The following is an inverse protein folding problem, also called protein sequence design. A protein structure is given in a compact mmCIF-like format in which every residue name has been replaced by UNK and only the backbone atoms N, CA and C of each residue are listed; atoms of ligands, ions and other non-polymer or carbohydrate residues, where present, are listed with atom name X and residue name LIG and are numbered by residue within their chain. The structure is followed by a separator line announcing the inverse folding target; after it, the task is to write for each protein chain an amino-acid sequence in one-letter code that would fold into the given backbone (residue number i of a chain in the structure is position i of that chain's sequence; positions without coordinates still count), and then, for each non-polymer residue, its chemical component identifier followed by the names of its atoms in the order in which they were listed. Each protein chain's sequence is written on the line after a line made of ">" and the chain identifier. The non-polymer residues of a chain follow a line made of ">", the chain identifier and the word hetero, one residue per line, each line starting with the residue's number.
data_IF_452849478989
#
_entry.id   IF_452849478989
#
_cell.length_a   1.000
_cell.length_b   1.000
_cell.length_c   1.000
_cell.angle_alpha   90.00
_cell.angle_beta   90.00
_cell.angle_gamma   90.00
#
_symmetry.space_group_name_H-M   'P 1'
#
loop_
_entity.id
_entity.type
_entity.pdbx_description
1 polymer ?
#
# COMPACT_ATOMS: atom_id res chain seq x y z
N UNK A 1 1.38 -22.39 -3.76
CA UNK A 1 0.81 -21.95 -2.47
C UNK A 1 -0.56 -21.66 -2.85
N UNK A 2 -1.12 -21.18 -1.57
CA UNK A 2 -2.44 -21.42 -1.76
C UNK A 2 -2.37 -19.72 -1.27
N UNK A 3 -3.48 -18.90 -2.26
CA UNK A 3 -3.83 -17.65 -2.41
C UNK A 3 -4.69 -17.29 -1.35
N UNK A 4 -4.51 -15.98 -0.73
CA UNK A 4 -5.14 -15.47 0.51
C UNK A 4 -6.81 -14.98 -0.03
N UNK A 5 -7.63 -15.00 0.49
CA UNK A 5 -8.91 -15.06 0.52
C UNK A 5 -9.47 -13.64 1.33
N UNK A 6 -9.59 -12.82 0.81
CA UNK A 6 -9.74 -11.40 0.74
C UNK A 6 -11.18 -10.97 1.25
N UNK A 7 -11.98 -10.24 2.21
CA UNK A 7 -13.46 -10.20 2.19
C UNK A 7 -13.11 -8.69 2.44
N UNK A 8 -13.87 -7.57 0.93
CA UNK A 8 -13.77 -6.69 0.77
C UNK A 8 -15.39 -6.26 1.23
N UNK A 9 -14.87 -5.22 2.37
CA UNK A 9 -15.83 -4.87 2.97
C UNK A 9 -16.33 -3.50 2.85
N UNK A 10 -17.29 -3.12 1.90
CA UNK A 10 -18.03 -1.66 1.62
C UNK A 10 -19.44 -1.63 1.98
N UNK A 11 -19.63 -0.23 1.52
CA UNK A 11 -21.24 0.38 1.84
C UNK A 11 -21.47 -0.41 0.39
N UNK A 12 -22.94 -0.86 0.99
CA UNK A 12 -24.07 -2.06 -0.01
C UNK A 12 -25.21 -0.77 -0.02
N UNK A 13 -25.44 -0.50 0.86
CA UNK A 13 -27.19 0.12 1.53
C UNK A 13 -27.25 1.91 0.49
N UNK A 14 -27.98 2.55 -0.22
CA UNK A 14 -27.97 3.78 -0.42
C UNK A 14 -28.43 3.50 -1.98
N UNK A 15 -26.97 4.08 -2.91
CA UNK A 15 -27.17 3.76 -4.15
C UNK A 15 -26.76 2.76 -4.28
N UNK A 16 -27.50 1.16 -4.55
CA UNK A 16 -27.51 -0.17 -4.33
C UNK A 16 -26.64 -0.06 -5.42
N UNK A 17 -26.82 0.10 -6.72
CA UNK A 17 -26.13 -0.05 -8.27
C UNK A 17 -24.77 0.31 -8.27
N UNK A 18 -24.68 1.60 -7.82
CA UNK A 18 -23.40 2.37 -7.74
C UNK A 18 -22.44 1.65 -6.79
N UNK A 19 -22.89 1.29 -5.91
CA UNK A 19 -22.31 0.27 -4.57
C UNK A 19 -21.72 -0.91 -4.92
N UNK A 20 -22.26 -1.72 -5.94
CA UNK A 20 -22.26 -2.68 -6.47
C UNK A 20 -20.85 -2.54 -7.49
N UNK A 21 -20.67 -1.67 -8.27
CA UNK A 21 -19.96 -1.08 -9.20
C UNK A 21 -18.88 -0.65 -8.44
N UNK A 22 -18.83 -0.14 -7.35
CA UNK A 22 -17.98 0.33 -6.28
C UNK A 22 -17.27 -1.20 -6.09
N UNK A 23 -17.81 -1.74 -5.64
CA UNK A 23 -17.35 -3.24 -5.23
C UNK A 23 -16.50 -4.01 -5.82
N UNK A 24 -17.31 -4.05 -7.22
CA UNK A 24 -16.78 -5.11 -8.16
C UNK A 24 -15.05 -3.78 -8.75
N UNK A 25 -15.16 -3.14 -8.63
CA UNK A 25 -13.75 -2.36 -9.04
C UNK A 25 -12.78 -2.66 -8.16
N UNK A 26 -13.10 -2.50 -6.76
CA UNK A 26 -12.31 -2.36 -5.73
C UNK A 26 -11.58 -4.43 -5.96
N UNK A 27 -12.75 -5.22 -6.16
CA UNK A 27 -12.21 -6.37 -6.05
C UNK A 27 -11.03 -6.74 -7.36
N UNK A 28 -11.17 -5.84 -8.60
CA UNK A 28 -10.27 -5.66 -9.79
C UNK A 28 -9.16 -5.23 -9.58
N UNK A 29 -8.98 -4.32 -8.87
CA UNK A 29 -7.60 -3.45 -8.58
C UNK A 29 -7.15 -4.43 -7.15
N UNK A 30 -8.06 -5.03 -6.80
CA UNK A 30 -6.90 -5.92 -5.80
C UNK A 30 -6.34 -7.18 -6.23
N UNK A 31 -7.14 -7.73 -7.73
CA UNK A 31 -6.06 -8.77 -8.25
C UNK A 31 -5.32 -8.27 -8.84
N UNK A 32 -5.13 -6.90 -9.74
CA UNK A 32 -4.17 -5.77 -10.64
C UNK A 32 -2.93 -5.88 -9.81
N UNK A 33 -3.19 -6.06 -8.33
CA UNK A 33 -1.97 -5.32 -7.32
C UNK A 33 -1.24 -6.61 -6.91
N UNK A 34 -2.11 -7.38 -6.34
CA UNK A 34 -1.55 -8.29 -5.61
C UNK A 34 -1.69 -10.13 -6.33
N UNK A 35 -1.05 -10.49 -7.11
CA UNK A 35 -1.19 -11.80 -7.11
C UNK A 35 -1.45 -12.70 -6.43
N UNK A 36 -1.16 -12.90 -4.78
CA UNK A 36 -1.55 -13.77 -4.28
C UNK A 36 -2.81 -13.84 -3.77
N UNK A 37 -3.52 -12.80 -3.97
CA UNK A 37 -5.02 -12.36 -3.35
C UNK A 37 -6.55 -12.63 -4.13
N UNK A 38 -7.13 -13.42 -3.49
CA UNK A 38 -8.56 -13.76 -4.34
C UNK A 38 -9.67 -13.01 -3.85
N UNK A 39 -9.95 -11.62 -3.61
CA UNK A 39 -10.96 -10.71 -3.29
C UNK A 39 -12.43 -11.32 -3.44
N UNK A 40 -13.12 -11.43 -2.23
CA UNK A 40 -14.82 -11.42 -2.27
C UNK A 40 -15.73 -10.40 -1.95
N UNK A 41 -16.52 -9.86 -2.63
CA UNK A 41 -17.56 -8.81 -1.92
C UNK A 41 -19.28 -9.30 -1.87
N UNK A 42 -19.11 -9.77 -0.55
CA UNK A 42 -20.95 -10.60 -0.53
C UNK A 42 -21.62 -10.00 -1.07
N UNK A 43 -21.92 -8.44 -0.80
CA UNK A 43 -22.59 -7.76 -1.52
C UNK A 43 -23.01 -7.91 -2.85
N UNK A 44 -21.76 -7.62 -4.08
CA UNK A 44 -21.77 -8.23 -5.18
C UNK A 44 -22.58 -9.26 -5.74
N UNK A 45 -21.94 -10.70 -4.80
CA UNK A 45 -22.46 -11.67 -5.00
C UNK A 45 -23.32 -12.39 -4.68
N UNK A 46 -24.38 -12.25 -2.76
CA UNK A 46 -25.70 -12.37 -2.24
C UNK A 46 -26.96 -11.84 -3.18
N UNK A 47 -26.62 -10.00 -3.48
CA UNK A 47 -27.56 -9.32 -3.93
C UNK A 47 -27.95 -9.80 -5.69
N UNK A 48 -27.13 -11.03 -5.84
CA UNK A 48 -28.03 -11.47 -7.79
C UNK A 48 -28.84 -12.83 -7.20
N UNK A 49 -29.16 -12.60 -5.69
CA UNK A 49 -30.27 -14.05 -5.55
C UNK A 49 -31.17 -13.33 -4.12
N UNK A 50 -30.91 -12.46 -3.66
CA UNK A 50 -31.42 -11.44 -2.11
C UNK A 50 -31.81 -10.42 -2.41
N UNK A 51 -32.69 -9.65 -2.18
CA UNK A 51 -32.73 -8.66 -1.88
C UNK A 51 -32.83 -7.69 -0.71
N UNK A 52 -31.66 -7.06 -0.69
CA UNK A 52 -31.71 -6.27 0.35
C UNK A 52 -32.50 -5.21 1.47
N UNK A 53 -33.03 -5.46 0.07
CA UNK A 53 -34.77 -4.51 0.84
C UNK A 53 -35.63 -4.52 1.58
N UNK A 54 -35.69 -6.34 2.03
CA UNK A 54 -36.23 -7.10 2.32
C UNK A 54 -35.64 -7.85 3.74
N UNK A 55 -36.25 -7.23 5.16
CA UNK A 55 -36.00 -7.81 6.34
C UNK A 55 -35.17 -9.04 6.25
N UNK A 56 -36.07 -9.78 6.08
CA UNK A 56 -35.11 -11.41 6.02
C UNK A 56 -34.41 -12.19 5.48
N UNK A 57 -34.87 -11.70 4.15
CA UNK A 57 -33.13 -11.66 3.30
C UNK A 57 -31.95 -11.19 3.44
N UNK A 58 -31.93 -9.87 4.02
CA UNK A 58 -31.31 -9.23 4.41
C UNK A 58 -30.19 -9.82 5.74
N UNK A 59 -31.19 -10.32 6.60
CA UNK A 59 -30.46 -10.77 7.67
C UNK A 59 -30.00 -12.22 7.39
N UNK A 60 -30.30 -12.71 6.17
CA UNK A 60 -29.85 -14.23 5.23
C UNK A 60 -28.37 -13.82 5.16
N UNK A 61 -28.33 -12.70 3.99
CA UNK A 61 -27.58 -12.33 3.74
C UNK A 61 -26.43 -12.02 4.15
N UNK A 62 -26.93 -10.87 5.73
CA UNK A 62 -26.14 -10.21 6.66
C UNK A 62 -25.11 -11.94 7.50
N UNK A 63 -25.88 -12.89 7.73
CA UNK A 63 -25.10 -13.74 8.34
C UNK A 63 -24.53 -14.93 7.15
N UNK A 64 -24.84 -15.04 6.37
CA UNK A 64 -23.78 -15.59 5.25
C UNK A 64 -22.57 -14.89 4.93
N UNK A 65 -22.75 -13.53 4.83
CA UNK A 65 -22.02 -12.66 5.27
C UNK A 65 -20.55 -12.80 5.99
N UNK A 66 -21.16 -13.05 7.38
CA UNK A 66 -20.14 -13.37 8.51
C UNK A 66 -19.31 -14.73 8.11
N UNK A 67 -20.26 -16.27 7.53
CA UNK A 67 -19.79 -17.04 7.44
C UNK A 67 -18.94 -17.25 6.89
N UNK A 68 -19.37 -16.41 5.36
CA UNK A 68 -17.81 -16.10 3.94
C UNK A 68 -16.61 -15.34 5.01
N UNK A 69 -16.94 -14.36 5.94
CA UNK A 69 -15.64 -13.88 5.96
C UNK A 69 -14.89 -14.56 6.95
N UNK A 70 -15.77 -15.59 7.84
CA UNK A 70 -14.95 -16.29 8.78
C UNK A 70 -13.64 -17.60 7.96
N UNK A 71 -14.33 -17.51 6.83
CA UNK A 71 -13.29 -18.15 5.76
C UNK A 71 -12.42 -17.14 5.54
N UNK A 72 -12.20 -16.08 5.53
CA UNK A 72 -11.15 -14.77 5.02
C UNK A 72 -10.20 -15.23 5.84
N UNK A 73 -8.55 -14.78 4.76
CA UNK A 73 -7.47 -14.49 5.50
C UNK A 73 -7.11 -12.96 6.30
N UNK A 74 -7.93 -11.90 5.60
CA UNK A 74 -7.84 -10.94 5.52
C UNK A 74 -9.49 -9.84 5.50
N UNK A 75 -9.80 -8.97 6.23
CA UNK A 75 -10.90 -8.28 6.12
C UNK A 75 -10.35 -6.60 5.35
N UNK A 76 -10.48 -6.61 4.10
CA UNK A 76 -9.98 -5.12 3.41
C UNK A 76 -11.27 -4.30 3.82
N UNK A 77 -11.29 -3.26 4.35
CA UNK A 77 -12.48 -1.85 4.43
C UNK A 77 -12.37 -0.63 3.93
N UNK A 78 -13.32 -0.39 3.09
CA UNK A 78 -13.55 1.01 2.18
C UNK A 78 -13.90 2.04 2.96
N UNK A 79 -13.41 2.98 3.22
CA UNK A 79 -14.45 3.74 4.11
C UNK A 79 -14.24 3.53 5.49
N UNK A 80 -13.51 3.43 6.02
CA UNK A 80 -13.35 2.59 7.94
C UNK A 80 -13.37 3.73 8.56
N UNK A 81 -13.56 5.15 8.33
CA UNK A 81 -13.94 6.10 9.40
C UNK A 81 -15.70 6.68 9.77
N UNK A 82 -16.38 6.25 8.49
CA UNK A 82 -17.99 5.81 8.36
C UNK A 82 -18.29 4.89 7.96
N UNK A 83 -18.12 3.54 8.68
CA UNK A 83 -18.90 2.54 8.63
C UNK A 83 -20.12 2.36 8.22
N UNK A 84 -20.56 1.58 7.47
CA UNK A 84 -22.47 1.83 7.26
C UNK A 84 -22.85 0.72 8.51
N UNK A 85 -24.09 0.51 9.44
CA UNK A 85 -24.27 -0.88 9.46
C UNK A 85 -23.85 -2.26 9.49
N UNK A 86 -24.07 -2.70 8.50
CA UNK A 86 -23.79 -3.93 8.01
C UNK A 86 -21.98 -3.98 7.82
N UNK A 87 -21.18 -3.15 7.75
CA UNK A 87 -19.60 -3.02 7.46
C UNK A 87 -19.30 -2.76 9.28
N UNK A 88 -19.79 -2.44 10.27
CA UNK A 88 -19.89 -2.19 11.50
C UNK A 88 -19.78 -3.96 12.29
N UNK A 89 -21.10 -4.39 12.18
CA UNK A 89 -20.79 -5.42 12.06
C UNK A 89 -19.87 -6.68 11.53
N UNK A 90 -19.74 -6.46 10.36
CA UNK A 90 -18.34 -7.37 9.74
C UNK A 90 -17.00 -6.75 10.31
N UNK A 91 -16.72 -6.37 10.51
CA UNK A 91 -15.58 -5.15 11.29
C UNK A 91 -15.48 -5.81 13.03
N UNK A 92 -16.56 -5.74 13.23
CA UNK A 92 -16.58 -6.23 15.22
C UNK A 92 -16.05 -7.74 14.60
N UNK A 93 -17.27 -8.42 14.37
CA UNK A 93 -16.96 -10.01 13.64
C UNK A 93 -15.44 -10.39 13.53
N UNK A 94 -15.01 -9.89 12.51
CA UNK A 94 -13.34 -9.49 12.08
C UNK A 94 -12.09 -9.34 13.90
N UNK A 95 -12.99 -8.14 14.52
CA UNK A 95 -11.85 -7.94 15.67
C UNK A 95 -12.46 -9.35 16.83
N UNK A 96 -13.33 -9.90 16.59
CA UNK A 96 -13.92 -10.78 17.85
C UNK A 96 -13.06 -12.33 17.46
N UNK A 97 -12.83 -12.56 15.90
CA UNK A 97 -11.79 -13.51 15.38
C UNK A 97 -10.77 -13.33 15.22
N UNK A 98 -9.99 -12.25 15.20
CA UNK A 98 -8.86 -12.51 15.26
C UNK A 98 -8.57 -12.28 13.61
N UNK A 99 -9.35 -11.83 12.99
CA UNK A 99 -9.14 -11.72 11.20
C UNK A 99 -7.85 -9.96 11.20
N UNK A 100 -7.18 -10.39 10.16
CA UNK A 100 -6.87 -8.95 10.54
C UNK A 100 -7.50 -7.86 9.74
N UNK A 101 -7.50 -6.64 10.28
CA UNK A 101 -8.11 -5.75 8.96
C UNK A 101 -7.33 -4.94 8.85
N UNK A 102 -7.89 -4.36 7.74
CA UNK A 102 -6.88 -3.39 6.61
C UNK A 102 -7.84 -2.16 6.66
N UNK A 103 -7.36 -0.95 7.15
CA UNK A 103 -8.24 0.25 5.98
C UNK A 103 -7.49 0.12 4.32
N UNK A 104 -8.16 -0.19 3.73
CA UNK A 104 -8.00 -0.37 2.20
C UNK A 104 -7.60 0.95 1.60
N UNK A 105 -7.86 2.22 1.72
CA UNK A 105 -7.42 3.44 1.44
C UNK A 105 -5.63 3.60 1.97
N UNK A 106 -5.68 3.06 3.31
CA UNK A 106 -4.03 2.95 3.62
C UNK A 106 -3.17 1.98 3.00
N UNK A 107 -3.95 1.13 2.89
CA UNK A 107 -2.79 -0.31 2.30
C UNK A 107 -2.99 -0.29 0.84
N UNK A 108 -3.80 -0.09 -0.09
CA UNK A 108 -2.96 0.76 -1.67
C UNK A 108 -1.88 1.93 -1.88
N UNK A 109 -2.16 2.49 -0.80
CA UNK A 109 -1.00 4.36 -0.45
C UNK A 109 0.03 3.63 -0.37
N UNK A 110 0.41 2.92 0.99
CA UNK A 110 1.40 1.80 1.06
C UNK A 110 2.28 0.86 -0.10
N UNK A 111 1.17 0.50 -1.18
CA UNK A 111 1.49 -0.21 -2.08
C UNK A 111 2.25 0.63 -3.05
N UNK A 112 1.41 1.53 -3.32
CA UNK A 112 1.88 2.52 -4.36
C UNK A 112 3.29 3.18 -3.89
N UNK A 113 3.75 3.38 -2.84
CA UNK A 113 4.98 3.83 -2.37
C UNK A 113 6.16 2.91 -2.62
N UNK A 114 6.03 1.70 -2.36
CA UNK A 114 6.50 0.78 -2.20
C UNK A 114 7.23 -0.14 -3.82
N UNK A 115 5.72 0.54 -4.89
CA UNK A 115 6.45 0.45 -6.58
C UNK A 115 6.92 1.57 -6.81
N UNK A 116 6.93 2.76 -5.76
CA UNK A 116 7.73 4.10 -6.33
C UNK A 116 9.55 3.86 -6.35
N UNK A 117 10.09 3.91 -7.28
CA UNK A 117 11.57 4.62 -7.59
C UNK A 117 12.13 4.81 -5.69
N UNK A 118 12.82 4.21 -5.19
CA UNK A 118 13.51 4.70 -3.95
C UNK A 118 14.17 6.68 -4.14
N UNK A 119 14.65 6.39 -5.58
CA UNK A 119 15.20 7.75 -6.37
C UNK A 119 16.56 8.02 -5.28
N UNK A 120 17.59 8.85 -5.34
CA UNK A 120 18.89 9.42 -5.14
C UNK A 120 18.68 10.16 -4.02
N UNK A 121 19.86 9.93 -3.11
CA UNK A 121 20.18 11.24 -2.08
C UNK A 121 21.30 12.16 -2.57
N UNK A 122 20.95 13.18 -2.51
CA UNK A 122 22.04 14.34 -3.01
C UNK A 122 22.53 14.81 -1.71
N UNK A 123 23.86 14.38 -1.36
CA UNK A 123 24.87 15.35 -0.38
C UNK A 123 25.00 16.37 -1.01
N UNK A 124 25.01 17.69 -0.47
CA UNK A 124 25.39 18.96 -0.95
C UNK A 124 26.37 19.81 -0.05
N UNK A 125 28.06 19.32 0.27
CA UNK A 125 29.05 19.30 0.78
C UNK A 125 29.54 21.11 0.31
N UNK A 126 30.10 21.94 1.74
CA UNK A 126 30.29 23.15 0.98
C UNK A 126 31.95 23.05 0.95
N UNK A 127 32.50 23.35 -0.07
CA UNK A 127 33.64 23.36 -0.83
C UNK A 127 34.21 24.82 -0.89
N UNK A 128 34.80 24.52 0.65
CA UNK A 128 35.92 26.22 1.21
C UNK A 128 35.12 27.70 0.68
N UNK A 129 35.10 28.12 2.18
CA UNK A 129 34.74 29.74 1.84
C UNK A 129 36.11 30.48 1.53
N UNK A 130 36.23 30.63 0.04
CA UNK A 130 37.08 32.08 -0.42
C UNK A 130 37.04 33.15 -0.33
N UNK A 131 37.53 34.34 0.66
CA UNK A 131 37.24 35.35 0.22
C UNK A 131 38.05 36.38 -1.26
N UNK A 132 37.16 36.31 -1.71
CA UNK A 132 37.92 37.32 -3.15
C UNK A 132 36.60 38.89 -2.60
N UNK A 133 37.83 39.88 -2.40
CA UNK A 133 37.51 41.26 -2.44
C UNK A 133 36.70 41.20 -1.26
N UNK A 134 36.69 40.61 -0.14
CA UNK A 134 35.18 40.99 0.94
C UNK A 134 34.17 40.54 0.87
N UNK A 135 33.69 39.70 -0.29
CA UNK A 135 32.80 39.01 -0.61
C UNK A 135 32.89 37.08 0.18
N UNK A 136 32.41 36.68 0.56
CA UNK A 136 32.24 35.09 1.02
C UNK A 136 31.13 34.63 -0.57
N UNK A 137 32.26 33.75 -1.29
CA UNK A 137 31.67 33.02 -2.00
C UNK A 137 31.43 31.86 -1.73
N UNK A 138 30.30 30.98 -1.15
CA UNK A 138 30.40 29.88 -0.65
C UNK A 138 30.59 28.95 -2.28
N UNK A 139 31.44 28.06 -2.41
CA UNK A 139 31.24 26.90 -3.32
C UNK A 139 30.68 25.69 -2.81
N UNK A 140 30.20 25.09 -3.77
CA UNK A 140 29.53 23.79 -3.11
C UNK A 140 30.08 22.83 -4.38
N UNK A 141 30.02 21.43 -3.51
CA UNK A 141 30.08 19.77 -4.12
C UNK A 141 28.59 19.37 -3.79
N UNK A 142 28.10 18.85 -5.07
CA UNK A 142 27.01 18.23 -4.85
C UNK A 142 27.03 16.49 -5.02
N UNK A 143 27.39 15.34 -4.21
CA UNK A 143 27.31 13.97 -3.86
C UNK A 143 26.37 13.31 -4.53
N UNK A 144 25.96 12.63 -5.53
CA UNK A 144 24.38 11.80 -5.83
C UNK A 144 24.75 10.23 -5.45
N UNK A 145 24.44 9.53 -4.70
CA UNK A 145 24.25 8.75 -4.11
C UNK A 145 23.41 7.83 -4.01
N UNK A 146 22.79 6.66 -5.29
CA UNK A 146 21.91 5.69 -6.13
C UNK A 146 21.15 5.34 -4.88
N UNK A 147 20.20 5.54 -4.37
CA UNK A 147 19.22 5.01 -3.21
C UNK A 147 19.00 3.28 -2.97
N UNK A 148 19.12 2.90 -4.18
CA UNK A 148 19.74 1.24 -3.79
C UNK A 148 20.68 0.31 -3.47
N UNK A 149 21.86 1.78 -3.10
CA UNK A 149 23.03 1.31 -2.69
C UNK A 149 23.28 1.76 -1.46
N UNK A 150 22.12 2.61 -1.09
CA UNK A 150 21.90 3.44 -0.15
C UNK A 150 21.40 2.01 1.26
N UNK A 151 20.33 1.52 0.53
CA UNK A 151 19.62 0.27 0.75
C UNK A 151 20.85 -0.88 1.35
N UNK A 152 21.23 -1.80 0.32
CA UNK A 152 22.56 -1.88 0.34
C UNK A 152 23.14 -2.08 1.77
N UNK A 153 24.02 -0.44 1.52
CA UNK A 153 24.91 0.07 2.85
C UNK A 153 23.88 -0.04 4.28
N UNK A 154 22.74 0.41 4.09
CA UNK A 154 22.28 -0.11 5.54
C UNK A 154 22.01 -1.43 5.76
N UNK A 155 22.22 -2.52 4.75
CA UNK A 155 21.84 -3.81 5.44
C UNK A 155 23.26 -4.47 5.52
N UNK A 156 24.81 -3.62 4.97
CA UNK A 156 26.02 -4.20 5.58
C UNK A 156 26.51 -3.49 6.87
N UNK A 157 26.04 -2.11 7.15
CA UNK A 157 26.68 -1.62 8.32
C UNK A 157 25.73 -2.51 9.38
N UNK A 158 24.02 -2.96 9.15
CA UNK A 158 24.05 -3.63 10.42
C UNK A 158 24.41 -5.25 10.33
N UNK A 159 25.18 -5.85 9.06
CA UNK A 159 25.78 -7.12 9.53
C UNK A 159 27.08 -6.72 9.95
N UNK A 160 27.43 -5.80 10.00
CA UNK A 160 29.11 -5.34 10.53
C UNK A 160 29.04 -4.21 12.05
N UNK A 161 28.36 -4.20 12.76
CA UNK A 161 28.50 -3.16 13.88
C UNK A 161 29.92 -3.07 14.02
N UNK A 162 29.95 -1.49 14.05
CA UNK A 162 31.18 -0.63 14.84
C UNK A 162 32.18 -0.68 13.79
N UNK A 163 31.89 -1.19 12.20
CA UNK A 163 33.09 -1.01 11.41
C UNK A 163 32.51 0.14 10.42
N UNK A 164 33.59 0.75 9.66
CA UNK A 164 33.79 1.98 8.81
C UNK A 164 32.83 0.79 7.35
N UNK A 165 32.30 1.28 6.56
CA UNK A 165 32.36 0.83 5.14
C UNK A 165 32.64 1.60 4.65
N UNK A 166 33.55 1.33 3.22
CA UNK A 166 33.91 2.28 1.79
C UNK A 166 33.38 1.88 0.84
N UNK A 167 32.91 2.55 0.16
CA UNK A 167 32.67 2.57 -1.47
C UNK A 167 33.12 3.19 -2.56
N UNK A 168 33.80 2.84 -3.33
CA UNK A 168 34.32 3.65 -4.71
C UNK A 168 33.74 3.61 -5.25
N UNK A 169 33.25 5.86 -5.82
CA UNK A 169 32.37 5.67 -6.63
C UNK A 169 32.75 5.37 -8.51
N UNK A 170 32.25 4.10 -9.23
CA UNK A 170 32.29 4.01 -10.19
C UNK A 170 33.24 5.24 -11.38
N UNK A 171 34.02 5.20 -11.89
CA UNK A 171 34.17 6.28 -12.58
C UNK A 171 33.41 6.41 -14.00
N UNK A 172 32.08 6.48 -14.22
CA UNK A 172 31.36 6.45 -15.07
C UNK A 172 31.74 7.29 -15.97
N UNK A 173 32.37 6.53 -17.55
CA UNK A 173 33.16 7.18 -18.86
C UNK A 173 31.97 8.56 -19.01
N UNK A 174 32.25 9.58 -18.95
CA UNK A 174 32.02 10.78 -19.50
C UNK A 174 31.39 10.87 -20.65
N UNK A 175 30.17 11.65 -21.07
CA UNK A 175 30.00 11.33 -22.25
C UNK A 175 31.28 11.42 -23.75
N UNK A 176 31.24 10.14 -24.74
CA UNK A 176 31.86 10.37 -25.86
C UNK A 176 31.11 11.52 -26.23
N UNK A 177 31.57 12.64 -26.56
CA UNK A 177 31.86 13.80 -27.52
C UNK A 177 32.05 13.39 -29.05
N UNK A 178 31.09 12.98 -29.52
CA UNK A 178 30.80 12.52 -31.25
C UNK A 178 31.46 14.17 -31.89
N UNK A 179 32.32 13.79 -32.19
CA UNK A 179 33.16 14.73 -33.39
C UNK A 179 32.35 15.14 -34.75
#
# INVERSE_FOLDING_TARGET
>A
MRKKLVYICSPCRGDIEKNIEKAQRYCREAVELWDDVIPIAPHVYFTQFLDDTKPEERAAGMDMGLSLLAMCDELWVYGIENPSEGMRNEIEYAKQHQIPIRDAAEHYRNREAETLPIGDALIVLPSHVGNLNGVAAIESTTVRINGEMVLDLAIELRRHPGHDITLEADKEAGPEVDQ
#
